data_IF_693979368716
#
_entry.id   IF_693979368716
#
_cell.length_a   1.000
_cell.length_b   1.000
_cell.length_c   1.000
_cell.angle_alpha   90.00
_cell.angle_beta   90.00
_cell.angle_gamma   90.00
#
_symmetry.space_group_name_H-M   'P 1'
#
loop_
_entity.id
_entity.type
_entity.pdbx_description
1 polymer ?
#
# COMPACT_ATOMS: atom_id res chain seq x y z
N UNK A 1 -2.20 20.27 -1.30
CA UNK A 1 -2.90 19.24 -1.63
C UNK A 1 -1.99 18.00 -0.27
N UNK A 2 -2.13 18.00 1.04
CA UNK A 2 -1.67 17.80 1.87
C UNK A 2 -2.48 16.38 2.77
N UNK A 3 -2.90 15.64 1.42
CA UNK A 3 -3.33 14.34 1.60
C UNK A 3 -2.42 12.95 1.63
N UNK A 4 -1.98 12.53 2.66
CA UNK A 4 -0.98 11.23 2.59
C UNK A 4 -1.79 9.98 1.77
N UNK A 5 -0.90 9.22 1.02
CA UNK A 5 -1.27 8.80 -0.08
C UNK A 5 -0.19 7.36 0.39
N UNK A 6 -0.76 5.94 0.20
CA UNK A 6 -0.35 4.76 0.08
C UNK A 6 -0.53 4.31 -0.78
N UNK A 7 0.57 3.32 -1.44
CA UNK A 7 0.37 2.60 -2.47
C UNK A 7 1.10 1.18 -2.49
N UNK A 8 1.33 0.62 -2.94
CA UNK A 8 1.56 -0.77 -3.37
C UNK A 8 2.97 -0.81 -3.77
N UNK A 9 3.88 -1.33 -3.71
CA UNK A 9 5.31 -1.07 -4.40
C UNK A 9 5.35 -2.23 -6.03
N UNK A 10 4.58 -1.52 -6.90
CA UNK A 10 4.47 -2.09 -7.95
C UNK A 10 5.62 -2.54 -8.51
N UNK A 11 6.31 -3.72 -9.10
CA UNK A 11 7.31 -3.98 -10.14
C UNK A 11 7.26 -3.67 -11.57
N UNK A 12 7.06 -2.69 -12.12
CA UNK A 12 6.91 -2.27 -13.14
C UNK A 12 7.65 -3.02 -14.25
N UNK A 13 7.40 -3.40 -15.46
CA UNK A 13 8.47 -3.65 -16.32
C UNK A 13 9.69 -2.96 -16.61
N UNK A 14 10.80 -3.69 -16.81
CA UNK A 14 12.27 -3.13 -17.00
C UNK A 14 12.79 -2.43 -15.58
N UNK A 15 11.89 -2.40 -14.51
CA UNK A 15 12.41 -2.15 -13.46
C UNK A 15 13.34 -3.03 -12.91
N UNK A 16 14.53 -2.51 -11.79
CA UNK A 16 15.17 -3.59 -11.20
C UNK A 16 14.30 -4.66 -10.57
N UNK A 17 13.68 -3.86 -9.60
CA UNK A 17 12.44 -4.76 -9.20
C UNK A 17 11.71 -5.75 -9.65
N UNK A 18 11.73 -5.24 -10.61
CA UNK A 18 10.89 -6.60 -11.50
C UNK A 18 11.88 -7.82 -11.80
N UNK A 19 13.05 -7.38 -12.40
CA UNK A 19 13.96 -8.28 -12.70
C UNK A 19 14.47 -8.75 -11.49
N UNK A 20 14.63 -8.69 -10.35
CA UNK A 20 14.51 -9.23 -9.37
C UNK A 20 13.49 -10.21 -8.72
N UNK A 21 12.56 -9.64 -9.00
CA UNK A 21 11.25 -10.33 -8.63
C UNK A 21 10.94 -11.54 -9.73
N UNK A 22 11.04 -11.71 -10.49
CA UNK A 22 10.71 -12.07 -12.02
C UNK A 22 11.95 -13.26 -12.11
N UNK A 23 13.56 -13.11 -11.50
CA UNK A 23 14.71 -13.98 -11.34
C UNK A 23 14.24 -14.85 -10.10
N UNK A 24 13.43 -14.58 -8.80
CA UNK A 24 13.41 -15.05 -8.05
C UNK A 24 12.03 -15.77 -8.04
N UNK A 25 11.35 -16.18 -9.08
CA UNK A 25 9.71 -16.41 -9.58
C UNK A 25 8.68 -16.14 -8.34
N UNK A 26 8.95 -14.72 -8.17
CA UNK A 26 8.14 -13.87 -6.97
C UNK A 26 6.72 -13.29 -7.80
N UNK A 27 6.61 -13.15 -9.11
CA UNK A 27 5.86 -12.29 -9.84
C UNK A 27 4.74 -13.25 -10.44
N UNK A 28 3.54 -12.85 -9.56
CA UNK A 28 2.22 -13.88 -9.49
C UNK A 28 1.37 -13.69 -10.47
N UNK A 29 1.90 -12.78 -11.54
CA UNK A 29 0.99 -12.21 -12.89
C UNK A 29 1.80 -11.02 -13.77
N UNK A 30 1.73 -11.08 -14.81
CA UNK A 30 2.25 -10.28 -15.96
C UNK A 30 0.94 -9.73 -16.86
N UNK A 31 -0.46 -10.24 -16.42
CA UNK A 31 -1.55 -9.11 -16.46
C UNK A 31 -1.15 -7.41 -16.05
N UNK A 32 -0.51 -7.16 -17.00
CA UNK A 32 -0.13 -5.37 -16.94
C UNK A 32 -1.46 -4.73 -16.34
N UNK A 33 -2.70 -4.62 -16.63
CA UNK A 33 -3.80 -4.43 -16.35
C UNK A 33 -3.67 -3.81 -14.62
N UNK A 34 -3.12 -4.76 -13.74
CA UNK A 34 -3.43 -5.11 -12.69
C UNK A 34 -2.26 -4.06 -11.91
N UNK A 35 -1.14 -3.55 -12.66
CA UNK A 35 -0.36 -2.71 -12.07
C UNK A 35 -0.06 -1.61 -11.82
N UNK A 36 -1.39 -1.02 -11.44
CA UNK A 36 -1.88 0.23 -10.72
C UNK A 36 -1.98 0.61 -9.62
N UNK A 37 -1.12 0.31 -8.50
CA UNK A 37 -0.87 0.31 -7.29
C UNK A 37 -2.06 -0.24 -6.21
N UNK A 38 -2.88 -0.65 -6.22
CA UNK A 38 -3.73 -0.91 -5.56
C UNK A 38 -4.10 -2.55 -5.34
N UNK A 39 -3.41 -3.76 -6.69
CA UNK A 39 -3.10 -4.88 -6.88
C UNK A 39 -1.57 -5.26 -6.52
N UNK A 40 -1.52 -6.74 -5.61
CA UNK A 40 -0.50 -7.36 -5.46
C UNK A 40 -0.44 -8.31 -6.26
N UNK A 41 0.98 -8.23 -7.23
CA UNK A 41 1.25 -8.79 -8.38
C UNK A 41 2.64 -9.77 -8.54
N UNK A 42 2.84 -9.70 -6.89
CA UNK A 42 4.45 -10.63 -6.80
C UNK A 42 4.25 -10.89 -5.26
N UNK A 43 4.61 -12.12 -5.08
CA UNK A 43 5.11 -12.80 -3.74
C UNK A 43 5.50 -11.87 -2.85
N UNK A 44 5.07 -11.35 -1.48
CA UNK A 44 6.30 -10.68 -0.53
C UNK A 44 7.47 -11.89 0.46
N UNK A 45 8.49 -11.62 0.62
CA UNK A 45 9.29 -12.35 1.58
C UNK A 45 8.94 -12.99 2.85
N UNK A 46 8.00 -11.75 3.37
CA UNK A 46 7.84 -12.06 4.78
C UNK A 46 6.55 -11.70 5.26
N UNK A 47 5.51 -11.30 4.37
CA UNK A 47 4.16 -11.62 4.30
C UNK A 47 3.50 -12.35 3.30
N UNK A 48 2.21 -13.20 3.05
CA UNK A 48 1.31 -13.16 2.11
C UNK A 48 0.91 -11.76 1.67
N UNK A 49 0.80 -12.29 0.39
CA UNK A 49 0.27 -11.21 -0.69
C UNK A 49 -1.14 -10.58 0.04
N UNK A 50 -1.78 -11.22 0.87
CA UNK A 50 -3.05 -10.84 1.41
C UNK A 50 -3.12 -9.93 2.11
N UNK A 51 -1.70 -10.48 3.24
CA UNK A 51 -1.28 -9.59 4.10
C UNK A 51 -1.26 -8.23 3.76
N UNK A 52 0.16 -8.15 3.12
CA UNK A 52 0.38 -6.52 2.17
C UNK A 52 -0.86 -5.89 2.24
N UNK A 53 -1.52 -6.26 1.28
CA UNK A 53 -3.23 -5.46 0.94
C UNK A 53 -4.08 -5.46 2.17
N UNK A 54 -4.19 -6.16 2.92
CA UNK A 54 -5.26 -5.59 4.40
C UNK A 54 -4.03 -4.68 4.96
N UNK A 55 -2.62 -4.53 5.07
CA UNK A 55 -1.70 -3.84 6.03
C UNK A 55 -2.04 -2.59 5.02
N UNK A 56 -2.00 -2.80 3.69
CA UNK A 56 -2.03 -1.24 2.68
C UNK A 56 -3.36 -0.38 3.50
N UNK A 57 -4.86 -1.27 3.48
CA UNK A 57 -5.61 -0.74 3.80
C UNK A 57 -6.36 -0.19 4.79
N UNK A 58 -5.31 -1.29 5.79
CA UNK A 58 -5.54 -0.97 7.26
C UNK A 58 -4.43 0.95 7.39
N UNK A 59 -3.41 0.48 6.67
CA UNK A 59 -2.59 2.23 7.03
C UNK A 59 -3.76 3.26 6.54
N UNK A 60 -4.42 3.29 5.29
CA UNK A 60 -5.24 4.16 4.92
C UNK A 60 -6.48 4.33 5.84
N UNK A 61 -7.31 3.20 6.61
CA UNK A 61 -8.41 3.66 7.30
C UNK A 61 -7.64 4.40 8.55
N UNK A 62 -6.55 3.93 9.32
CA UNK A 62 -6.29 4.43 10.35
C UNK A 62 -5.83 6.35 10.13
N UNK A 63 -5.04 6.74 8.75
CA UNK A 63 -5.12 8.04 8.15
C UNK A 63 -6.30 8.80 8.42
N UNK A 64 -7.12 8.23 7.58
CA UNK A 64 -8.56 8.53 7.71
C UNK A 64 -9.51 8.25 8.55
N UNK A 65 -9.23 7.44 9.71
CA UNK A 65 -10.17 7.56 10.36
C UNK A 65 -10.26 8.73 11.41
N UNK A 66 -11.94 9.06 11.61
CA UNK A 66 -12.35 10.12 12.65
C UNK A 66 -11.54 10.48 13.87
N UNK A 67 -11.64 9.32 14.66
CA UNK A 67 -11.53 9.49 16.71
C UNK A 67 -9.86 10.32 16.70
N UNK A 68 -8.97 10.22 15.43
CA UNK A 68 -7.85 11.45 15.54
C UNK A 68 -8.18 13.00 15.17
N UNK A 69 -8.77 12.89 14.86
CA UNK A 69 -9.90 14.22 14.55
C UNK A 69 -10.56 14.72 15.29
N UNK A 70 -11.52 14.16 15.73
CA UNK A 70 -12.04 14.40 17.02
C UNK A 70 -11.34 14.75 18.14
N UNK A 71 -10.56 14.07 18.64
CA UNK A 71 -9.80 14.03 19.63
C UNK A 71 -8.09 15.76 19.50
N UNK A 72 -8.20 15.92 18.01
CA UNK A 72 -7.64 17.40 17.86
C UNK A 72 -8.37 18.43 18.38
N UNK A 73 -9.95 18.28 17.72
CA UNK A 73 -11.19 18.86 18.13
C UNK A 73 -10.96 19.30 19.12
N UNK A 74 -11.45 18.12 19.87
CA UNK A 74 -11.86 18.20 21.56
C UNK A 74 -11.02 19.14 22.42
N UNK A 75 -9.57 18.93 22.26
CA UNK A 75 -8.51 19.91 23.21
C UNK A 75 -8.36 21.43 22.88
N UNK A 76 -9.07 21.78 21.43
CA UNK A 76 -9.15 22.95 21.30
C UNK A 76 -9.82 23.80 21.81
N UNK A 77 -10.23 23.81 22.93
CA UNK A 77 -11.09 24.86 23.49
C UNK A 77 -10.13 26.19 23.36
N UNK A 78 -11.03 26.35 22.21
CA UNK A 78 -10.04 28.25 22.42
C UNK A 78 -10.99 28.85 23.27
N UNK A 79 -9.98 29.45 24.31
CA UNK A 79 -10.30 30.24 25.44
C UNK A 79 -10.89 31.95 25.14
#
# INVERSE_FOLDING_TARGET
>A
MDLPRYAIAVPFPGTALYKRLKSEGRITTENWSLYDGQHVVFEPRNMTAAELLENTRRAWRKTYSYPSIVRRLAGSRTR
#
